data_IF_682915685697
#
_entry.id   IF_682915685697
#
_cell.length_a   1.000
_cell.length_b   1.000
_cell.length_c   1.000
_cell.angle_alpha   90.00
_cell.angle_beta   90.00
_cell.angle_gamma   90.00
#
_symmetry.space_group_name_H-M   'P 1'
#
loop_
_entity.id
_entity.type
_entity.pdbx_description
1 polymer ?
#
# COMPACT_ATOMS: atom_id res chain seq x y z
N UNK A 1 -27.20 -19.97 7.91
CA UNK A 1 -25.85 -20.34 7.28
C UNK A 1 -25.25 -19.04 6.28
N UNK A 2 -24.58 -18.32 6.52
CA UNK A 2 -24.34 -17.29 5.73
C UNK A 2 -23.37 -17.75 4.40
N UNK A 3 -23.87 -18.15 3.38
CA UNK A 3 -23.31 -18.41 2.18
C UNK A 3 -22.48 -17.39 1.68
N UNK A 4 -21.00 -17.43 2.08
CA UNK A 4 -20.09 -16.58 1.58
C UNK A 4 -20.50 -16.71 0.02
N UNK A 5 -21.00 -15.78 -0.85
CA UNK A 5 -20.78 -16.00 -2.00
C UNK A 5 -19.49 -15.60 -2.46
N UNK A 6 -19.29 -17.39 -3.21
CA UNK A 6 -17.86 -17.36 -4.14
C UNK A 6 -17.81 -17.23 -5.30
N UNK A 7 -16.78 -16.06 -5.90
CA UNK A 7 -16.58 -15.42 -6.68
C UNK A 7 -15.66 -17.21 -7.78
N UNK A 8 -16.26 -17.35 -8.74
CA UNK A 8 -16.15 -18.09 -9.77
C UNK A 8 -14.58 -17.63 -10.00
N UNK A 9 -13.56 -18.62 -10.47
CA UNK A 9 -12.13 -18.18 -10.17
C UNK A 9 -11.93 -17.20 -11.38
N UNK A 10 -13.06 -17.73 -13.20
CA UNK A 10 -12.87 -16.73 -14.07
C UNK A 10 -13.15 -15.08 -13.09
N UNK A 11 -14.04 -15.12 -12.47
CA UNK A 11 -14.83 -13.71 -12.30
C UNK A 11 -13.93 -13.33 -11.42
N UNK A 12 -13.31 -14.07 -10.10
CA UNK A 12 -12.19 -13.58 -9.04
C UNK A 12 -10.85 -12.98 -10.36
N UNK A 13 -10.64 -14.09 -10.88
CA UNK A 13 -9.02 -12.97 -11.58
C UNK A 13 -9.53 -11.80 -12.74
N UNK A 14 -10.87 -11.66 -13.79
CA UNK A 14 -11.46 -10.52 -14.37
C UNK A 14 -11.62 -9.50 -13.14
N UNK A 15 -11.81 -9.53 -11.91
CA UNK A 15 -11.81 -8.42 -11.00
C UNK A 15 -10.44 -8.47 -10.45
N UNK A 16 -9.83 -9.08 -10.23
CA UNK A 16 -8.63 -8.46 -9.84
C UNK A 16 -7.96 -7.96 -11.02
N UNK A 17 -7.76 -8.30 -12.05
CA UNK A 17 -6.87 -7.35 -13.09
C UNK A 17 -7.56 -5.97 -13.27
N UNK A 18 -9.09 -5.99 -13.45
CA UNK A 18 -9.46 -4.61 -13.60
C UNK A 18 -8.90 -3.88 -12.26
N UNK A 19 -9.48 -4.29 -11.07
CA UNK A 19 -9.06 -3.07 -10.32
C UNK A 19 -7.33 -2.61 -9.95
N UNK A 20 -6.58 -3.84 -10.46
CA UNK A 20 -5.40 -3.47 -10.58
C UNK A 20 -4.93 -2.14 -11.37
N UNK A 21 -6.25 -2.12 -12.69
CA UNK A 21 -5.69 -1.30 -13.91
C UNK A 21 -5.94 -0.02 -12.94
N UNK A 22 -7.28 -0.18 -12.82
CA UNK A 22 -8.05 1.26 -11.87
C UNK A 22 -7.08 2.06 -10.52
N UNK A 23 -6.10 0.57 -10.13
CA UNK A 23 -5.62 1.22 -9.07
C UNK A 23 -3.86 1.87 -9.44
N UNK A 24 -3.56 1.15 -10.59
CA UNK A 24 -2.97 1.84 -11.16
C UNK A 24 -2.77 3.26 -12.15
N UNK A 25 -4.06 3.57 -12.31
CA UNK A 25 -4.61 4.82 -13.05
C UNK A 25 -4.51 5.59 -11.88
N UNK A 26 -4.98 6.08 -10.97
CA UNK A 26 -5.19 6.46 -9.72
C UNK A 26 -3.74 6.55 -9.13
N UNK A 27 -3.08 5.44 -9.41
CA UNK A 27 -1.61 5.89 -8.80
C UNK A 27 -0.59 6.92 -9.28
N UNK A 28 -1.04 6.77 -10.85
CA UNK A 28 -0.06 7.70 -11.72
C UNK A 28 -0.62 9.21 -11.44
N UNK A 29 -2.06 9.73 -11.63
CA UNK A 29 -2.92 10.94 -11.23
C UNK A 29 -1.80 11.25 -9.26
N UNK A 30 -1.90 10.67 -9.03
CA UNK A 30 -1.40 10.48 -7.23
C UNK A 30 -0.05 10.87 -7.65
N UNK A 31 0.57 10.33 -7.87
CA UNK A 31 1.91 10.46 -8.14
C UNK A 31 2.22 12.07 -8.80
N UNK A 32 1.45 12.41 -10.03
CA UNK A 32 1.45 13.66 -10.92
C UNK A 32 1.13 14.73 -9.87
N UNK A 33 0.17 14.43 -9.01
CA UNK A 33 -0.82 15.65 -7.97
C UNK A 33 0.20 15.58 -6.77
N UNK A 34 1.40 15.32 -6.05
CA UNK A 34 2.42 14.97 -5.76
C UNK A 34 3.37 16.11 -5.65
N UNK A 35 3.90 16.38 -7.19
CA UNK A 35 4.59 17.20 -7.55
C UNK A 35 4.18 18.81 -6.99
N UNK A 36 2.74 18.92 -7.69
CA UNK A 36 2.25 20.26 -7.90
C UNK A 36 1.75 20.39 -6.28
N UNK A 37 1.73 19.58 -5.16
CA UNK A 37 0.86 19.50 -3.86
C UNK A 37 2.65 19.96 -3.30
N UNK A 38 3.84 19.39 -3.18
CA UNK A 38 5.05 20.23 -2.74
C UNK A 38 4.87 21.36 -3.40
N UNK A 39 5.27 21.86 -4.44
CA UNK A 39 5.08 23.35 -4.71
C UNK A 39 3.95 24.60 -4.42
N UNK A 40 2.52 24.06 -4.05
CA UNK A 40 2.07 24.93 -3.67
C UNK A 40 1.43 24.99 -1.98
N UNK A 41 1.62 23.94 -1.63
CA UNK A 41 1.34 23.45 -0.12
C UNK A 41 2.21 23.93 0.89
N UNK A 42 3.69 23.74 0.66
CA UNK A 42 4.54 23.73 1.60
C UNK A 42 5.05 22.97 2.52
N UNK A 43 4.42 21.50 1.78
CA UNK A 43 4.55 20.16 2.31
C UNK A 43 5.72 19.48 2.09
N UNK A 44 6.40 18.71 2.97
CA UNK A 44 7.83 18.04 2.31
C UNK A 44 7.16 16.84 1.04
N UNK A 45 8.26 16.51 -0.15
CA UNK A 45 7.76 15.11 -0.31
C UNK A 45 8.14 13.96 0.79
N UNK A 46 9.10 13.91 1.82
CA UNK A 46 9.00 12.88 2.94
C UNK A 46 7.77 12.84 3.65
N UNK A 47 6.95 13.90 4.01
CA UNK A 47 5.82 13.99 4.57
C UNK A 47 4.62 13.10 3.60
N UNK A 48 4.93 13.63 2.61
CA UNK A 48 3.25 12.67 1.72
C UNK A 48 3.95 11.08 1.38
N UNK A 49 5.47 11.07 0.99
CA UNK A 49 5.82 9.56 1.19
C UNK A 49 5.80 8.90 2.17
N UNK A 50 6.19 8.95 3.38
CA UNK A 50 6.50 8.76 4.37
C UNK A 50 4.86 8.00 5.44
N UNK A 51 3.82 9.58 5.19
CA UNK A 51 2.60 9.37 6.09
C UNK A 51 1.83 8.94 4.92
N UNK A 52 1.50 9.88 4.03
CA UNK A 52 0.00 10.32 2.81
C UNK A 52 -0.24 9.29 2.03
N UNK A 53 1.02 8.94 1.43
CA UNK A 53 0.63 7.31 0.75
C UNK A 53 0.38 6.32 0.91
N UNK A 54 1.14 5.94 2.85
CA UNK A 54 1.30 4.56 3.08
C UNK A 54 -0.10 4.22 3.76
N UNK A 55 -1.00 5.56 4.49
CA UNK A 55 -1.99 5.49 5.19
C UNK A 55 -3.38 5.39 4.06
N UNK A 56 -3.38 6.20 3.01
CA UNK A 56 -4.37 5.30 1.86
C UNK A 56 -4.40 4.16 1.32
N UNK A 57 -2.78 3.68 1.46
CA UNK A 57 -2.18 2.30 0.71
C UNK A 57 -3.37 1.12 1.58
N UNK A 58 -3.49 1.26 2.83
CA UNK A 58 -3.77 0.47 4.20
C UNK A 58 -4.63 0.75 4.91
N UNK A 59 -5.64 1.91 4.25
CA UNK A 59 -6.89 2.17 5.19
C UNK A 59 -7.73 0.90 5.43
N UNK A 60 -7.48 0.10 4.27
CA UNK A 60 -8.92 -0.94 3.90
C UNK A 60 -8.13 -2.05 5.39
N UNK A 61 -6.72 -2.31 5.54
CA UNK A 61 -6.52 -3.47 6.23
C UNK A 61 -6.69 -2.61 7.84
N UNK A 62 -6.35 -1.52 7.82
CA UNK A 62 -6.63 -0.86 8.88
C UNK A 62 -8.18 -0.83 10.00
N UNK A 63 -8.97 -0.53 9.09
CA UNK A 63 -10.72 -0.71 9.07
C UNK A 63 -10.56 -2.18 9.52
N UNK A 64 -10.26 -2.95 8.64
CA UNK A 64 -10.55 -4.51 8.85
C UNK A 64 -10.08 -4.63 10.97
N UNK A 65 -8.66 -4.91 10.62
CA UNK A 65 -7.75 -4.75 12.01
C UNK A 65 -9.25 -4.23 13.03
N UNK A 66 -9.31 -3.04 12.80
CA UNK A 66 -10.48 -2.81 13.91
C UNK A 66 -11.60 -3.18 13.84
N UNK A 67 -12.10 -3.57 13.10
CA UNK A 67 -13.49 -4.06 12.91
C UNK A 67 -13.24 -5.79 14.36
N UNK A 68 -12.34 -6.39 13.66
CA UNK A 68 -11.81 -7.40 14.23
C UNK A 68 -11.32 -7.35 15.67
N UNK A 69 -10.76 -6.66 16.17
CA UNK A 69 -10.48 -6.28 17.24
C UNK A 69 -11.72 -5.60 18.71
N UNK A 70 -13.02 -4.96 17.48
CA UNK A 70 -14.00 -4.47 17.85
C UNK A 70 -15.08 -5.64 18.61
N UNK A 71 -14.31 -7.20 17.95
CA UNK A 71 -15.15 -8.10 18.12
C UNK A 71 -14.23 -9.05 19.36
N UNK A 72 -13.71 -9.04 20.10
CA UNK A 72 -12.66 -9.32 21.02
C UNK A 72 -11.23 -10.47 20.73
N UNK A 73 -11.33 -9.93 19.14
CA UNK A 73 -10.39 -10.73 18.35
C UNK A 73 -9.09 -10.20 18.37
N UNK A 74 -8.20 -9.69 19.75
CA UNK A 74 -7.06 -9.05 19.30
C UNK A 74 -5.47 -9.96 18.65
N UNK A 75 -5.83 -10.91 18.17
CA UNK A 75 -4.76 -12.46 17.79
C UNK A 75 -4.66 -11.96 16.22
N UNK A 76 -5.80 -11.86 15.64
CA UNK A 76 -6.35 -11.74 14.55
C UNK A 76 -6.23 -10.17 14.45
N UNK A 77 -6.18 -9.64 14.79
CA UNK A 77 -5.88 -7.83 14.48
C UNK A 77 -4.54 -7.84 14.76
N UNK A 78 -3.73 -8.13 15.34
CA UNK A 78 -2.70 -8.32 15.22
C UNK A 78 -1.88 -8.88 14.68
N UNK A 79 -2.31 -10.09 14.14
CA UNK A 79 -1.63 -10.84 13.23
C UNK A 79 -1.76 -10.05 11.54
N UNK A 80 -3.04 -9.54 11.50
CA UNK A 80 -2.81 -8.24 9.84
C UNK A 80 -1.77 -7.19 10.39
N UNK A 81 -1.75 -6.67 11.46
CA UNK A 81 -0.78 -5.95 11.64
C UNK A 81 0.47 -6.22 11.33
N UNK A 82 1.23 -7.04 11.86
CA UNK A 82 2.51 -7.58 11.87
C UNK A 82 2.34 -8.07 10.60
N UNK A 83 1.80 -8.81 9.87
CA UNK A 83 1.61 -9.28 8.86
C UNK A 83 1.91 -8.62 7.23
N UNK A 84 1.25 -7.67 7.34
CA UNK A 84 1.01 -6.34 6.10
C UNK A 84 2.46 -5.40 6.58
N UNK A 85 3.35 -5.38 7.63
CA UNK A 85 4.54 -4.78 8.17
C UNK A 85 5.32 -5.39 7.91
N UNK A 86 5.61 -6.88 8.14
CA UNK A 86 6.47 -7.78 7.76
C UNK A 86 6.64 -7.89 6.20
N UNK A 87 5.95 -7.93 5.62
CA UNK A 87 5.47 -8.37 4.22
C UNK A 87 6.05 -6.88 3.23
N UNK A 88 6.16 -5.62 3.92
CA UNK A 88 6.63 -4.40 3.49
C UNK A 88 8.49 -4.33 3.68
N UNK A 89 8.57 -5.00 5.30
CA UNK A 89 10.05 -4.80 5.11
C UNK A 89 10.94 -5.80 4.78
N UNK A 90 10.49 -7.01 4.81
CA UNK A 90 11.43 -8.25 3.93
C UNK A 90 10.76 -8.50 2.92
N UNK A 91 10.13 -8.28 1.77
CA UNK A 91 9.16 -8.18 0.79
C UNK A 91 9.52 -6.92 -0.44
N UNK A 92 8.31 -6.21 0.29
CA UNK A 92 8.27 -4.95 -1.10
C UNK A 92 9.30 -3.73 -0.74
N UNK A 93 10.16 -3.65 0.17
CA UNK A 93 11.60 -2.83 -0.02
C UNK A 93 12.47 -3.02 -0.61
N UNK A 94 12.53 -4.61 -0.66
CA UNK A 94 14.06 -4.89 -1.42
C UNK A 94 13.65 -4.85 -2.81
N UNK A 95 12.48 -6.09 -2.68
CA UNK A 95 12.04 -6.03 -4.35
C UNK A 95 12.06 -4.53 -5.50
N UNK A 96 11.60 -3.41 -4.12
CA UNK A 96 11.82 -1.81 -5.05
C UNK A 96 13.15 -1.65 -5.32
N UNK A 97 14.67 -2.21 -4.27
CA UNK A 97 15.90 -1.83 -4.67
C UNK A 97 16.17 -2.45 -6.10
N UNK A 98 15.59 -4.11 -5.87
CA UNK A 98 16.23 -5.21 -7.04
C UNK A 98 15.53 -4.51 -8.69
N UNK A 99 14.05 -3.77 -8.54
CA UNK A 99 13.65 -3.13 -9.96
C UNK A 99 14.24 -2.19 -10.24
N UNK A 100 14.49 -1.34 -8.66
CA UNK A 100 15.18 -0.18 -9.25
C UNK A 100 16.83 -0.47 -10.28
N UNK A 101 17.21 -1.46 -9.67
CA UNK A 101 18.68 -1.41 -10.39
C UNK A 101 18.28 -2.47 -11.83
N UNK A 102 17.33 -2.90 -11.92
CA UNK A 102 17.00 -3.91 -13.33
C UNK A 102 16.73 -2.45 -14.29
N UNK A 103 16.04 -1.32 -13.96
CA UNK A 103 15.72 -0.27 -14.93
C UNK A 103 16.68 1.18 -14.45
N UNK A 104 17.76 0.68 -13.72
CA UNK A 104 19.03 1.88 -14.10
C UNK A 104 18.62 3.10 -12.93
N UNK A 105 17.65 3.07 -12.14
CA UNK A 105 16.98 3.93 -11.00
C UNK A 105 18.12 3.79 -9.73
N UNK A 106 18.10 5.00 -9.33
CA UNK A 106 19.07 4.74 -7.83
C UNK A 106 17.95 4.75 -6.78
N UNK A 107 18.00 3.18 -5.87
CA UNK A 107 17.19 2.91 -5.34
C UNK A 107 18.03 2.43 -3.82
N UNK A 108 18.11 2.96 -3.04
CA UNK A 108 18.58 2.31 -1.95
C UNK A 108 17.99 2.56 -0.50
N UNK A 109 18.38 1.79 0.21
CA UNK A 109 17.54 1.45 1.43
C UNK A 109 18.07 2.87 2.46
N UNK A 110 18.52 3.43 1.84
CA UNK A 110 19.11 4.97 2.85
C UNK A 110 17.50 5.96 3.27
N UNK A 111 17.05 5.44 4.48
CA UNK A 111 15.28 5.81 4.28
C UNK A 111 15.44 7.98 4.75
N UNK A 112 17.07 8.20 5.55
CA UNK A 112 16.65 9.09 6.41
C UNK A 112 17.68 10.53 5.53
N UNK A 113 18.05 9.85 4.27
CA UNK A 113 19.25 10.89 3.70
C UNK A 113 18.45 11.73 3.00
N UNK A 114 17.59 11.74 2.29
CA UNK A 114 16.33 12.33 1.19
C UNK A 114 15.35 13.02 1.53
N UNK A 115 14.66 13.13 2.69
CA UNK A 115 13.88 13.14 3.39
C UNK A 115 13.89 14.83 3.56
#
# INVERSE_FOLDING_TARGET
MRVKPTLGPITAIAVLVVTTVLVTLCAEYLVDSTNSLVTTSGISRGFIGLILIPSVGSVAEHVTAVAVALRDKMDLAMGVAVGSSIQIALLVAPSLVIVGWIINAEMTLHLERDM
#
